data_IF_134607155751
#
_entry.id   IF_134607155751
#
_cell.length_a   1.000
_cell.length_b   1.000
_cell.length_c   1.000
_cell.angle_alpha   90.00
_cell.angle_beta   90.00
_cell.angle_gamma   90.00
#
_symmetry.space_group_name_H-M   'P 1'
#
loop_
_entity.id
_entity.type
_entity.pdbx_description
1 polymer ?
#
# COMPACT_ATOMS: atom_id res chain seq x y z
N UNK A 1 9.95 0.67 -4.57
CA UNK A 1 11.46 -0.62 -4.87
C UNK A 1 11.43 -1.07 -6.10
N UNK A 2 12.90 -0.65 -6.87
CA UNK A 2 13.07 -0.67 -7.83
C UNK A 2 13.84 -2.49 -8.65
N UNK A 3 13.20 -2.54 -9.45
CA UNK A 3 13.57 -4.55 -9.87
C UNK A 3 14.96 -4.57 -9.96
N UNK A 4 15.93 -3.18 -10.31
CA UNK A 4 17.31 -3.63 -10.74
C UNK A 4 17.86 -3.71 -9.03
N UNK A 5 17.24 -3.14 -8.01
CA UNK A 5 17.96 -2.98 -7.01
C UNK A 5 17.64 -4.37 -6.38
N UNK A 6 16.52 -5.14 -6.42
CA UNK A 6 16.31 -6.18 -6.13
C UNK A 6 17.36 -7.39 -6.94
N UNK A 7 17.51 -7.47 -8.17
CA UNK A 7 18.06 -8.18 -8.68
C UNK A 7 19.73 -7.75 -8.29
N UNK A 8 19.97 -7.15 -8.05
CA UNK A 8 21.02 -6.44 -7.44
C UNK A 8 21.38 -7.11 -6.13
N UNK A 9 20.65 -7.67 -5.18
CA UNK A 9 20.52 -8.37 -4.19
C UNK A 9 20.71 -8.98 -4.10
N UNK A 10 19.86 -10.08 -4.63
CA UNK A 10 19.80 -11.28 -5.08
C UNK A 10 20.34 -12.06 -6.36
N UNK A 11 21.23 -11.51 -6.79
CA UNK A 11 22.06 -11.53 -8.16
C UNK A 11 21.26 -12.16 -9.33
N UNK A 12 20.33 -11.38 -9.76
CA UNK A 12 19.89 -12.02 -10.96
C UNK A 12 18.30 -12.48 -10.93
N UNK A 13 17.76 -12.52 -11.96
CA UNK A 13 16.45 -13.02 -12.00
C UNK A 13 15.84 -14.60 -11.55
N UNK A 14 16.99 -15.53 -11.68
CA UNK A 14 16.86 -17.20 -11.26
C UNK A 14 16.79 -16.93 -9.65
N UNK A 15 17.55 -16.08 -9.42
CA UNK A 15 18.19 -16.39 -7.95
C UNK A 15 16.84 -15.39 -7.09
N UNK A 16 16.43 -14.39 -7.69
CA UNK A 16 15.48 -13.37 -7.48
C UNK A 16 14.14 -14.72 -6.79
N UNK A 17 13.57 -15.35 -8.33
CA UNK A 17 12.77 -16.13 -8.12
C UNK A 17 12.92 -17.74 -7.27
N UNK A 18 13.92 -17.91 -7.53
CA UNK A 18 13.99 -18.87 -6.30
C UNK A 18 13.96 -18.71 -4.88
N UNK A 19 14.72 -17.52 -4.35
CA UNK A 19 14.26 -16.71 -3.19
C UNK A 19 12.83 -16.58 -2.21
N UNK A 20 12.39 -16.14 -3.66
CA UNK A 20 10.69 -15.62 -3.80
C UNK A 20 9.95 -16.92 -4.02
N UNK A 21 10.14 -18.08 -3.99
CA UNK A 21 9.63 -19.18 -4.59
C UNK A 21 8.77 -19.08 -5.40
N UNK A 22 9.14 -18.34 -6.68
CA UNK A 22 8.17 -17.64 -7.50
C UNK A 22 8.93 -17.98 -9.23
N UNK A 23 8.36 -18.19 -10.42
CA UNK A 23 8.73 -18.78 -11.20
C UNK A 23 9.34 -17.30 -12.18
N UNK A 24 10.51 -17.79 -12.72
CA UNK A 24 11.22 -16.77 -13.59
C UNK A 24 10.74 -15.70 -14.20
N UNK A 25 9.97 -15.92 -14.92
CA UNK A 25 8.83 -15.33 -16.33
C UNK A 25 8.07 -14.34 -15.01
N UNK A 26 7.66 -14.82 -13.86
CA UNK A 26 7.09 -14.02 -12.43
C UNK A 26 7.94 -12.82 -12.66
N UNK A 27 9.39 -12.85 -12.26
CA UNK A 27 10.16 -11.93 -12.07
C UNK A 27 10.78 -10.93 -13.04
N UNK A 28 10.61 -11.27 -14.47
CA UNK A 28 10.89 -11.21 -15.36
C UNK A 28 9.92 -9.82 -16.34
N UNK A 29 8.71 -10.52 -15.85
CA UNK A 29 7.39 -9.43 -16.17
C UNK A 29 7.54 -8.08 -15.32
N UNK A 30 8.00 -8.38 -14.15
CA UNK A 30 8.18 -7.01 -13.69
C UNK A 30 8.30 -5.70 -14.23
N UNK A 31 7.87 -4.37 -13.89
CA UNK A 31 8.04 -3.49 -14.65
C UNK A 31 9.49 -2.70 -13.82
N UNK A 32 9.55 -1.33 -14.07
CA UNK A 32 10.27 -0.63 -13.17
C UNK A 32 10.42 -0.93 -11.88
N UNK A 33 9.14 -0.60 -11.24
CA UNK A 33 8.85 -1.03 -10.07
C UNK A 33 8.05 -2.26 -9.73
N UNK A 34 8.59 -2.96 -8.55
CA UNK A 34 8.41 -4.24 -8.06
C UNK A 34 6.71 -3.92 -7.95
N UNK A 35 6.00 -5.38 -7.95
CA UNK A 35 4.26 -5.26 -7.32
C UNK A 35 4.73 -4.95 -6.51
N UNK A 36 3.43 -4.21 -5.43
CA UNK A 36 3.53 -4.00 -3.87
C UNK A 36 3.46 -5.77 -3.09
N UNK A 37 2.89 -6.62 -3.45
CA UNK A 37 2.71 -7.91 -3.08
C UNK A 37 4.43 -8.39 -2.97
N UNK A 38 4.82 -8.54 -4.33
CA UNK A 38 6.47 -8.67 -4.00
C UNK A 38 7.22 -7.97 -3.15
N UNK A 39 7.14 -6.87 -3.36
CA UNK A 39 7.64 -6.37 -2.20
C UNK A 39 8.05 -5.95 -0.76
N UNK A 40 6.53 -6.27 -0.70
CA UNK A 40 6.37 -6.81 0.73
C UNK A 40 7.33 -8.05 1.50
N UNK A 41 6.83 -8.95 0.06
CA UNK A 41 7.21 -10.35 0.18
C UNK A 41 9.20 -10.39 0.47
N UNK A 42 9.59 -9.41 -0.77
CA UNK A 42 11.15 -9.29 -0.27
C UNK A 42 11.52 -8.27 0.92
N UNK A 43 10.84 -7.89 0.95
CA UNK A 43 11.33 -6.98 2.90
C UNK A 43 11.24 -8.36 3.59
N UNK A 44 9.99 -8.60 3.72
CA UNK A 44 10.22 -10.32 4.77
C UNK A 44 11.58 -10.79 4.60
N UNK A 45 11.59 -11.39 3.30
CA UNK A 45 12.74 -12.56 3.43
C UNK A 45 14.08 -11.91 3.31
N UNK A 46 14.35 -10.80 2.98
CA UNK A 46 15.44 -10.10 3.27
C UNK A 46 15.81 -9.43 4.65
N UNK A 47 14.86 -9.65 6.04
CA UNK A 47 14.60 -8.78 7.10
C UNK A 47 15.10 -7.54 7.32
N UNK A 48 14.44 -7.10 5.95
CA UNK A 48 14.36 -5.55 6.23
C UNK A 48 15.65 -5.29 5.34
N UNK A 49 16.53 -5.74 4.87
CA UNK A 49 17.91 -5.06 4.00
C UNK A 49 16.82 -4.23 3.10
N UNK A 50 16.04 -4.69 1.92
CA UNK A 50 15.16 -4.17 1.04
C UNK A 50 13.89 -3.88 2.16
N UNK A 51 14.01 -2.31 1.73
CA UNK A 51 12.94 -1.72 2.46
C UNK A 51 11.65 -1.30 1.51
N UNK A 52 10.29 -1.59 1.57
CA UNK A 52 9.11 -0.87 0.52
C UNK A 52 8.45 0.11 1.44
N UNK A 53 8.84 1.06 0.91
CA UNK A 53 7.12 1.99 1.87
C UNK A 53 6.31 1.99 0.68
N UNK A 54 4.96 1.39 1.59
CA UNK A 54 3.64 1.50 1.35
C UNK A 54 3.18 2.75 1.11
N UNK A 55 2.95 2.93 -0.32
CA UNK A 55 2.02 4.31 -0.62
C UNK A 55 1.05 4.30 -0.70
N UNK A 56 -0.18 4.24 1.11
CA UNK A 56 -1.47 3.91 0.58
C UNK A 56 -1.88 5.38 -0.22
N UNK A 57 -2.63 4.95 -1.50
CA UNK A 57 -3.18 6.40 -1.51
C UNK A 57 -4.47 6.73 -0.87
N UNK A 58 -4.48 7.69 -0.52
CA UNK A 58 -5.75 8.77 0.87
C UNK A 58 -6.83 8.53 -0.27
N UNK A 59 -8.40 7.48 -0.01
CA UNK A 59 -9.31 7.62 -0.67
C UNK A 59 -10.26 8.66 0.04
N UNK A 60 -10.23 9.64 -0.40
CA UNK A 60 -11.19 10.99 -0.30
C UNK A 60 -12.15 10.31 -0.66
N UNK A 61 -13.32 9.78 0.46
CA UNK A 61 -14.58 10.09 0.27
C UNK A 61 -15.20 10.74 0.36
N UNK A 62 -16.02 11.22 -0.71
CA UNK A 62 -17.09 12.56 -0.40
C UNK A 62 -18.37 11.64 0.14
N UNK A 63 -18.13 12.92 0.92
CA UNK A 63 -19.16 12.89 2.16
C UNK A 63 -20.02 12.05 2.25
N UNK A 64 -19.99 11.12 3.18
CA UNK A 64 -21.39 10.45 4.28
C UNK A 64 -21.75 11.20 4.49
N UNK A 65 -23.22 11.74 4.47
CA UNK A 65 -24.23 12.80 4.81
C UNK A 65 -24.65 12.08 5.88
N UNK A 66 -23.98 12.41 6.83
CA UNK A 66 -24.01 12.59 8.32
C UNK A 66 -24.65 13.91 8.97
N UNK A 67 -25.30 14.51 8.35
CA UNK A 67 -26.22 15.68 9.02
C UNK A 67 -26.36 15.54 10.38
N UNK A 68 -25.78 16.44 11.84
CA UNK A 68 -26.13 16.46 13.01
C UNK A 68 -27.56 16.98 12.67
N UNK A 69 -28.54 16.12 13.67
CA UNK A 69 -29.56 16.76 13.71
C UNK A 69 -29.76 18.10 14.04
N UNK A 70 -29.96 19.27 13.84
CA UNK A 70 -30.25 20.76 13.86
C UNK A 70 -31.07 20.80 14.89
N UNK A 71 -29.97 20.92 15.91
CA UNK A 71 -30.53 21.25 17.51
C UNK A 71 -31.87 22.70 17.35
N UNK A 72 -32.64 22.75 16.41
CA UNK A 72 -33.83 23.87 16.94
C UNK A 72 -34.14 23.50 18.34
N UNK A 73 -33.35 23.73 19.52
CA UNK A 73 -33.94 24.17 20.49
C UNK A 73 -34.33 25.52 20.84
N UNK A 74 -35.44 25.83 20.06
CA UNK A 74 -36.43 27.23 20.39
C UNK A 74 -37.35 26.93 21.12
N UNK A 75 -36.75 27.76 22.29
CA UNK A 75 -37.46 28.27 23.39
C UNK A 75 -38.49 29.29 23.30
N UNK A 76 -39.59 28.80 22.88
CA UNK A 76 -40.68 29.89 22.99
C UNK A 76 -40.78 30.15 24.58
N UNK A 77 -40.26 31.74 24.61
CA UNK A 77 -40.59 32.23 25.79
C UNK A 77 -42.19 32.75 26.03
N UNK A 78 -42.45 31.95 27.24
CA UNK A 78 -43.43 32.77 27.82
C UNK A 78 -43.44 34.18 28.83
N UNK A 79 -44.39 34.89 28.47
CA UNK A 79 -44.10 36.09 29.14
C UNK A 79 -45.69 36.66 29.02
N UNK A 80 -46.46 36.81 30.50
CA UNK A 80 -47.43 37.00 31.06
C UNK A 80 -48.76 37.37 30.37
#
# INVERSE_FOLDING_TARGET
MKKSEVLGYFGGVVKTAAALGTSKTTVSMWGEDVPWKWALLIQAVTAGALKYELHIPTVVIPDSDHNPPSNQGGIHENQA
#
